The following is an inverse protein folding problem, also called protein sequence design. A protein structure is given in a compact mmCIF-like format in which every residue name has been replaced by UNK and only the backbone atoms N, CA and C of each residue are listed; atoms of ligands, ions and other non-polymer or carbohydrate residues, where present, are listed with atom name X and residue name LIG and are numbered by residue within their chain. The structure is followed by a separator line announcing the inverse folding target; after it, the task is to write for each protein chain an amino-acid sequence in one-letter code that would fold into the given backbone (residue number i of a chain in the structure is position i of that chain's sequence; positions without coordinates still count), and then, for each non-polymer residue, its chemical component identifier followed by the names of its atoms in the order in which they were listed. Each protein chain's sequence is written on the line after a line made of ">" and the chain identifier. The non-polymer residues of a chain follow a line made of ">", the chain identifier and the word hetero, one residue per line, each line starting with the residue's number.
data_IF_285925217521
#
_entry.id   IF_285925217521
#
_cell.length_a   1.000
_cell.length_b   1.000
_cell.length_c   1.000
_cell.angle_alpha   90.00
_cell.angle_beta   90.00
_cell.angle_gamma   90.00
#
_symmetry.space_group_name_H-M   'P 1'
#
loop_
_entity.id
_entity.type
_entity.pdbx_description
1 polymer ?
#
# COMPACT_ATOMS: atom_id res chain seq x y z
N UNK A 1 53.43 21.90 29.91
CA UNK A 1 52.93 20.52 30.18
C UNK A 1 52.41 20.41 31.61
N UNK A 2 51.19 20.81 31.83
CA UNK A 2 50.57 20.56 32.99
C UNK A 2 48.91 20.61 32.71
N UNK A 3 47.90 19.43 32.57
CA UNK A 3 47.18 18.88 32.62
C UNK A 3 45.64 20.22 33.30
N UNK A 4 44.73 20.42 32.63
CA UNK A 4 43.35 19.44 32.23
C UNK A 4 42.55 19.48 32.88
N UNK A 5 41.23 21.10 32.71
CA UNK A 5 39.90 20.28 32.83
C UNK A 5 39.22 20.38 34.25
N UNK A 6 37.96 21.11 33.82
CA UNK A 6 37.06 21.19 35.09
C UNK A 6 36.57 22.31 35.78
N UNK A 7 35.45 23.16 35.52
CA UNK A 7 34.29 22.84 36.47
C UNK A 7 33.09 23.05 35.55
N UNK A 8 32.47 22.66 35.28
CA UNK A 8 30.52 22.86 34.42
C UNK A 8 30.23 23.78 35.26
N UNK A 9 29.44 24.68 34.34
CA UNK A 9 27.96 25.09 34.42
C UNK A 9 26.88 24.13 34.40
N UNK A 10 26.13 23.82 35.07
CA UNK A 10 24.85 23.15 35.39
C UNK A 10 23.77 23.95 34.31
N UNK A 11 23.00 24.15 33.45
CA UNK A 11 21.51 25.13 33.29
C UNK A 11 21.22 23.47 32.91
N UNK A 12 20.06 23.25 34.23
CA UNK A 12 18.86 22.63 34.23
C UNK A 12 17.63 22.91 33.18
N UNK A 13 17.23 22.65 31.85
CA UNK A 13 16.41 22.93 31.21
C UNK A 13 15.66 21.98 31.60
N UNK A 14 14.51 21.68 32.69
CA UNK A 14 13.39 20.81 32.51
C UNK A 14 12.18 20.97 31.48
N UNK A 15 12.33 20.02 30.79
CA UNK A 15 11.46 19.62 29.58
C UNK A 15 11.10 18.33 30.11
N UNK A 16 9.60 18.24 30.24
CA UNK A 16 8.73 17.45 31.29
C UNK A 16 8.48 16.12 29.88
N UNK A 17 8.73 14.95 30.60
CA UNK A 17 7.88 13.48 30.24
C UNK A 17 8.27 13.13 28.54
N UNK A 18 9.25 12.01 28.52
CA UNK A 18 9.34 11.08 27.28
C UNK A 18 10.56 10.47 27.54
N UNK A 19 10.30 9.27 28.41
CA UNK A 19 11.66 8.62 28.58
C UNK A 19 12.50 7.92 27.58
N UNK A 20 13.80 8.55 27.83
CA UNK A 20 14.81 7.73 26.76
C UNK A 20 15.06 6.02 27.05
N UNK A 21 14.40 5.20 26.51
CA UNK A 21 14.94 3.89 26.38
C UNK A 21 15.53 3.65 24.80
N UNK A 22 17.07 3.81 25.70
CA UNK A 22 18.15 3.13 24.19
C UNK A 22 17.94 1.37 24.94
N UNK A 23 17.37 0.98 24.10
CA UNK A 23 17.09 -0.86 24.05
C UNK A 23 17.00 -0.72 22.04
N UNK A 24 18.12 -1.85 21.74
CA UNK A 24 17.77 -2.06 20.18
C UNK A 24 16.45 -2.38 19.57
N UNK A 25 16.54 -1.03 18.70
CA UNK A 25 15.55 -0.87 17.45
C UNK A 25 16.01 -0.18 16.00
N UNK A 26 16.75 -1.13 15.68
CA UNK A 26 17.39 -1.16 14.38
C UNK A 26 16.49 -2.26 13.89
N UNK A 27 15.55 -2.47 13.71
CA UNK A 27 14.24 -3.63 12.93
C UNK A 27 14.09 -3.11 11.81
N UNK A 28 14.98 -3.79 10.86
CA UNK A 28 14.47 -3.46 9.24
C UNK A 28 13.24 -3.93 9.18
N UNK A 29 12.70 -3.40 8.36
CA UNK A 29 10.93 -3.08 8.14
C UNK A 29 10.05 -4.79 7.70
N UNK A 30 9.13 -4.94 8.22
CA UNK A 30 8.37 -5.68 8.03
C UNK A 30 6.89 -5.23 7.38
N UNK A 31 6.21 -5.83 6.16
CA UNK A 31 6.19 -7.38 5.39
C UNK A 31 6.09 -6.80 4.24
N UNK A 32 5.82 -7.52 3.27
CA UNK A 32 5.81 -8.01 1.93
C UNK A 32 4.37 -7.94 1.14
N UNK A 33 3.65 -7.33 3.00
CA UNK A 33 1.77 -6.93 3.06
C UNK A 33 1.52 -8.63 3.49
N UNK A 34 1.31 -8.26 4.48
CA UNK A 34 -0.20 -7.57 5.19
C UNK A 34 0.29 -6.87 6.44
N UNK A 35 -1.27 -6.20 6.75
CA UNK A 35 -1.63 -5.29 8.08
C UNK A 35 -2.10 -5.85 9.57
N UNK A 36 -2.75 -6.96 8.89
CA UNK A 36 -3.44 -7.24 10.24
C UNK A 36 -3.71 -8.72 10.40
N UNK A 37 -3.27 -9.12 12.03
CA UNK A 37 -3.33 -10.31 12.83
C UNK A 37 -1.76 -11.01 12.91
N UNK A 38 -1.41 -11.24 13.57
CA UNK A 38 -0.45 -12.14 14.17
C UNK A 38 -0.23 -13.57 13.49
N UNK A 39 0.54 -13.49 12.22
CA UNK A 39 1.14 -14.50 11.76
C UNK A 39 2.78 -15.01 11.64
N UNK A 40 2.51 -15.81 13.35
CA UNK A 40 3.76 -16.42 13.63
C UNK A 40 4.70 -17.31 11.95
N UNK A 41 5.76 -16.29 11.93
CA UNK A 41 7.03 -16.52 11.00
C UNK A 41 6.52 -16.48 9.76
N UNK A 42 6.96 -15.15 8.53
CA UNK A 42 6.91 -15.56 7.15
C UNK A 42 7.72 -16.70 6.70
N UNK A 43 6.70 -18.01 6.14
CA UNK A 43 7.43 -18.86 5.07
C UNK A 43 8.38 -18.64 4.21
N UNK A 44 9.72 -19.08 4.56
CA UNK A 44 10.49 -18.57 3.88
C UNK A 44 10.68 -19.07 2.19
N UNK A 45 9.55 -19.30 1.83
CA UNK A 45 9.87 -19.55 0.32
C UNK A 45 8.75 -18.69 -0.35
N UNK A 46 9.12 -17.31 -0.81
CA UNK A 46 8.04 -16.62 -2.07
C UNK A 46 8.43 -17.24 -2.92
N UNK A 47 6.94 -17.98 -3.28
CA UNK A 47 6.44 -18.41 -4.64
C UNK A 47 5.92 -17.55 -5.38
N UNK A 48 6.62 -15.85 -5.31
CA UNK A 48 5.74 -15.29 -6.19
C UNK A 48 6.86 -14.73 -7.53
N UNK A 49 6.30 -15.36 -8.42
CA UNK A 49 6.48 -15.46 -9.85
C UNK A 49 7.38 -13.97 -10.20
N UNK A 50 7.90 -13.80 -11.25
CA UNK A 50 8.76 -12.57 -11.66
C UNK A 50 7.56 -11.88 -12.10
N UNK A 51 7.31 -10.17 -12.04
CA UNK A 51 6.29 -9.72 -12.54
C UNK A 51 6.02 -9.39 -13.83
N UNK A 52 4.98 -10.11 -14.87
CA UNK A 52 5.04 -9.79 -16.79
C UNK A 52 5.75 -8.83 -16.75
N UNK A 53 5.57 -7.47 -16.12
CA UNK A 53 5.59 -6.01 -16.77
C UNK A 53 6.26 -4.79 -15.74
N UNK A 54 7.45 -5.95 -14.79
CA UNK A 54 7.85 -5.55 -14.10
C UNK A 54 7.26 -4.82 -12.54
N UNK A 55 6.19 -4.76 -13.08
CA UNK A 55 5.03 -4.19 -11.54
C UNK A 55 4.11 -5.35 -11.54
N UNK A 56 4.08 -6.08 -9.87
CA UNK A 56 3.23 -7.01 -9.66
C UNK A 56 2.17 -6.21 -8.74
N UNK A 57 0.48 -6.44 -8.95
CA UNK A 57 -0.05 -6.13 -7.77
C UNK A 57 -0.65 -7.61 -7.32
N UNK A 58 -1.23 -6.72 -5.69
CA UNK A 58 -1.88 -7.76 -5.22
C UNK A 58 -2.96 -6.71 -4.29
N UNK A 59 -4.41 -7.69 -4.41
CA UNK A 59 -5.03 -7.23 -3.18
C UNK A 59 -5.36 -8.02 -2.01
N UNK A 60 -5.25 -6.90 -1.12
CA UNK A 60 -5.00 -8.11 0.28
C UNK A 60 -6.29 -7.30 1.16
N UNK A 61 -6.40 -8.65 1.47
CA UNK A 61 -7.83 -8.99 2.22
C UNK A 61 -7.37 -8.10 3.52
N UNK A 62 -8.84 -8.12 4.55
CA UNK A 62 -8.94 -7.74 5.85
C UNK A 62 -8.13 -9.36 6.70
N UNK A 63 -8.61 -10.64 6.45
CA UNK A 63 -7.42 -11.12 6.75
C UNK A 63 -6.21 -11.71 6.21
N UNK A 64 -5.56 -11.10 5.64
CA UNK A 64 -4.27 -10.78 5.11
C UNK A 64 -4.20 -11.67 3.97
N UNK A 65 -5.33 -12.55 3.43
CA UNK A 65 -4.74 -13.40 1.99
C UNK A 65 -4.81 -12.39 0.90
N UNK A 66 -3.67 -12.76 0.03
CA UNK A 66 -3.33 -12.11 -0.94
C UNK A 66 -3.68 -12.26 -2.10
N UNK A 67 -4.37 -11.42 -3.25
CA UNK A 67 -5.27 -11.96 -4.43
C UNK A 67 -3.84 -11.69 -5.78
N UNK A 68 -3.45 -12.60 -6.39
CA UNK A 68 -2.34 -11.32 -7.81
C UNK A 68 -3.79 -11.05 -8.48
N UNK A 69 -3.47 -9.61 -8.83
CA UNK A 69 -4.43 -8.65 -9.97
C UNK A 69 -3.02 -8.00 -10.77
N UNK A 70 -2.17 -9.03 -10.99
CA UNK A 70 -1.53 -8.52 -12.06
C UNK A 70 -1.98 -8.18 -13.25
N UNK A 71 -2.96 -8.93 -13.88
CA UNK A 71 -3.58 -9.52 -14.70
C UNK A 71 -4.48 -8.03 -15.41
N UNK A 72 -4.72 -7.30 -14.48
CA UNK A 72 -5.57 -5.82 -14.70
C UNK A 72 -4.48 -4.71 -14.52
N UNK A 73 -3.21 -4.72 -14.98
CA UNK A 73 -2.02 -3.83 -15.39
C UNK A 73 -1.80 -4.23 -16.59
N UNK A 74 -2.53 -4.95 -17.47
CA UNK A 74 -1.66 -6.05 -18.77
C UNK A 74 -2.30 -5.02 -19.68
N UNK A 75 -1.24 -4.28 -20.22
CA UNK A 75 -1.19 -3.20 -21.47
C UNK A 75 -1.37 -1.82 -20.96
N UNK A 76 -1.51 -1.63 -19.65
CA UNK A 76 -1.72 -0.25 -19.15
C UNK A 76 -0.16 0.38 -18.36
N UNK A 77 0.78 -0.67 -18.24
CA UNK A 77 2.21 -0.25 -17.55
C UNK A 77 2.93 0.19 -19.09
N UNK A 78 3.63 1.41 -18.70
CA UNK A 78 4.33 1.98 -19.74
C UNK A 78 5.59 1.17 -19.38
N UNK A 79 6.54 0.75 -20.94
CA UNK A 79 7.27 -0.04 -21.17
C UNK A 79 8.46 0.79 -20.73
N UNK A 80 8.55 2.07 -20.24
CA UNK A 80 9.59 3.40 -19.56
C UNK A 80 9.98 2.93 -18.38
N UNK A 81 8.97 2.10 -17.17
CA UNK A 81 9.36 1.86 -16.18
C UNK A 81 10.91 1.24 -16.05
N UNK A 82 12.01 1.79 -15.32
CA UNK A 82 13.28 1.34 -14.65
C UNK A 82 13.25 0.49 -14.05
N UNK A 83 12.72 0.28 -12.76
CA UNK A 83 12.21 -0.55 -11.56
C UNK A 83 11.31 -1.21 -11.45
N UNK A 84 11.64 -2.39 -11.43
CA UNK A 84 10.75 -3.49 -10.39
C UNK A 84 9.77 -2.82 -9.01
N UNK A 85 8.74 -3.60 -9.22
CA UNK A 85 7.83 -2.94 -8.07
C UNK A 85 6.71 -4.08 -8.38
N UNK A 86 6.83 -4.10 -6.26
CA UNK A 86 5.56 -4.92 -5.73
C UNK A 86 3.97 -3.87 -5.18
N UNK A 87 2.73 -3.98 -5.85
CA UNK A 87 1.89 -3.08 -5.12
C UNK A 87 1.02 -3.87 -4.68
N UNK A 88 0.72 -3.70 -3.28
CA UNK A 88 -0.40 -4.27 -2.48
C UNK A 88 -1.80 -2.82 -2.13
N UNK A 89 -2.59 -3.39 -2.70
CA UNK A 89 -3.80 -2.47 -2.65
C UNK A 89 -4.63 -3.24 -1.13
N UNK A 90 -5.30 -2.76 -0.69
CA UNK A 90 -5.97 -2.38 0.24
C UNK A 90 -7.18 -1.92 0.32
N UNK A 91 -8.92 -2.73 0.28
CA UNK A 91 -9.61 -1.84 0.38
C UNK A 91 -10.32 -1.52 1.25
N UNK A 92 -10.95 -0.26 1.47
CA UNK A 92 -11.48 0.62 2.44
C UNK A 92 -13.10 0.94 2.30
N UNK A 93 -14.11 0.01 2.76
CA UNK A 93 -15.22 0.40 2.80
C UNK A 93 -15.54 1.80 2.89
N UNK A 94 -16.57 2.17 2.65
CA UNK A 94 -17.45 3.45 2.55
C UNK A 94 -18.64 3.49 2.66
N UNK A 95 -19.23 4.26 3.07
CA UNK A 95 -20.95 4.44 2.86
C UNK A 95 -21.30 5.75 2.00
N UNK A 96 -20.43 6.74 1.46
CA UNK A 96 -20.94 6.98 1.15
C UNK A 96 -21.28 6.92 -0.56
N UNK A 97 -22.59 7.46 -1.08
CA UNK A 97 -22.94 7.09 -2.45
C UNK A 97 -22.40 7.97 -3.44
N UNK A 98 -21.90 7.01 -4.51
CA UNK A 98 -21.66 7.86 -5.65
C UNK A 98 -22.54 8.18 -6.70
N UNK A 99 -23.40 6.86 -6.65
CA UNK A 99 -24.75 7.36 -7.63
C UNK A 99 -25.08 5.95 -7.84
N UNK A 100 -26.05 5.41 -8.97
CA UNK A 100 -26.63 4.09 -9.00
C UNK A 100 -26.89 3.62 -10.29
N UNK A 101 -26.30 2.53 -9.73
CA UNK A 101 -26.24 1.23 -10.74
C UNK A 101 -27.74 0.31 -11.43
N UNK A 102 -28.29 0.44 -12.46
CA UNK A 102 -29.29 -0.12 -12.31
C UNK A 102 -30.80 0.18 -11.87
N UNK A 103 -30.64 1.08 -11.21
CA UNK A 103 -31.60 2.07 -10.92
C UNK A 103 -32.46 1.48 -9.07
N UNK A 104 -31.58 0.36 -8.95
CA UNK A 104 -31.74 0.07 -7.43
C UNK A 104 -30.70 -0.38 -6.59
N UNK A 105 -28.90 -0.56 -7.35
CA UNK A 105 -28.01 -0.80 -6.86
C UNK A 105 -27.47 0.76 -6.25
N UNK A 106 -26.78 1.24 -4.99
CA UNK A 106 -26.30 1.83 -4.97
C UNK A 106 -24.63 1.51 -5.10
N UNK A 107 -23.94 2.49 -5.93
CA UNK A 107 -22.49 2.54 -6.00
C UNK A 107 -22.03 3.81 -4.89
N UNK A 108 -21.02 2.91 -4.13
CA UNK A 108 -20.47 3.15 -3.20
C UNK A 108 -19.27 3.69 -3.46
N UNK A 109 -19.15 4.97 -2.46
CA UNK A 109 -17.56 5.52 -2.89
C UNK A 109 -16.57 4.74 -1.98
N UNK A 110 -15.26 3.69 -2.93
CA UNK A 110 -14.55 3.41 -2.26
C UNK A 110 -13.06 3.75 -2.18
N UNK A 111 -12.61 3.56 -1.03
CA UNK A 111 -11.02 4.02 -1.35
C UNK A 111 -10.19 2.93 -1.15
N UNK A 112 -8.87 2.95 -1.81
CA UNK A 112 -7.93 2.04 -1.86
C UNK A 112 -6.53 2.50 -1.38
N UNK A 113 -5.94 1.94 -0.54
CA UNK A 113 -4.81 2.41 -0.05
C UNK A 113 -3.78 1.13 -0.84
N UNK A 114 -2.64 2.07 -0.94
CA UNK A 114 -1.68 1.08 -1.41
C UNK A 114 -0.05 1.07 -1.16
N UNK A 115 0.39 0.47 -1.21
CA UNK A 115 1.49 0.29 -0.21
C UNK A 115 2.71 -0.47 -1.69
N UNK A 116 3.80 0.72 -1.88
CA UNK A 116 4.80 0.00 -3.39
C UNK A 116 5.97 -0.26 -2.63
N UNK A 117 6.98 -1.16 -3.06
CA UNK A 117 7.98 -1.65 -3.01
C UNK A 117 8.73 -1.86 -4.04
N UNK A 118 10.12 -1.35 -4.19
CA UNK A 118 11.05 -1.35 -4.97
C UNK A 118 11.61 -2.97 -4.88
N UNK A 119 11.99 -3.68 -6.01
CA UNK A 119 12.18 -5.01 -6.56
C UNK A 119 13.70 -4.73 -6.97
N UNK A 120 14.41 -6.06 -6.25
CA UNK A 120 14.59 -7.20 -5.36
C UNK A 120 14.53 -6.25 -3.66
N UNK A 121 15.04 -5.14 -3.50
CA UNK A 121 15.50 -4.11 -2.78
C UNK A 121 14.45 -4.34 -1.41
N UNK A 122 13.19 -4.82 -1.37
CA UNK A 122 11.90 -4.52 -0.77
C UNK A 122 12.00 -3.26 0.02
N UNK A 123 12.56 -2.24 -0.81
CA UNK A 123 11.79 -0.77 -0.15
C UNK A 123 10.98 -0.34 -0.60
N UNK A 124 10.04 0.09 0.70
CA UNK A 124 8.83 0.68 0.24
C UNK A 124 9.35 2.18 -0.10
N UNK A 125 8.85 2.23 -1.27
CA UNK A 125 8.60 3.39 -2.17
C UNK A 125 7.56 4.32 -1.85
N UNK A 126 6.54 4.17 -1.40
CA UNK A 126 5.86 5.17 -1.66
C UNK A 126 4.17 4.25 -0.71
N UNK A 127 3.39 4.97 0.04
CA UNK A 127 2.39 4.44 0.34
C UNK A 127 1.55 6.31 -0.22
N UNK A 128 -0.42 5.48 -0.54
CA UNK A 128 -0.89 6.69 -0.98
C UNK A 128 -2.01 5.60 -0.86
N UNK A 129 -3.68 6.64 -1.14
CA UNK A 129 -4.60 6.12 -1.79
C UNK A 129 -5.44 7.01 -2.73
N UNK A 130 -6.11 6.05 -3.16
CA UNK A 130 -6.88 6.77 -4.68
C UNK A 130 -8.03 6.42 -3.99
N UNK A 131 -9.15 7.12 -4.73
CA UNK A 131 -10.65 7.04 -4.98
C UNK A 131 -10.99 5.74 -5.76
N UNK A 132 -11.79 5.06 -5.59
CA UNK A 132 -12.21 3.92 -6.74
C UNK A 132 -12.98 4.59 -8.25
N UNK A 133 -12.81 4.07 -9.10
CA UNK A 133 -13.62 4.54 -10.34
C UNK A 133 -14.88 4.90 -10.00
N UNK A 134 -15.77 5.79 -10.16
CA UNK A 134 -17.00 5.98 -9.92
C UNK A 134 -18.00 5.89 -10.88
N UNK A 135 -17.65 4.48 -11.60
CA UNK A 135 -18.39 4.33 -12.84
C UNK A 135 -18.81 2.56 -12.54
N UNK A 136 -20.60 2.23 -12.85
CA UNK A 136 -20.97 1.15 -12.40
C UNK A 136 -19.99 0.18 -13.68
N UNK A 137 -19.73 -1.31 -12.85
CA UNK A 137 -19.04 -2.08 -13.47
C UNK A 137 -20.01 -2.89 -14.63
N UNK A 138 -19.20 -3.00 -15.58
CA UNK A 138 -19.74 -3.14 -16.95
C UNK A 138 -19.76 -4.98 -16.83
N UNK A 139 -21.11 -5.55 -16.94
CA UNK A 139 -21.23 -6.86 -16.89
C UNK A 139 -22.43 -7.38 -16.36
N UNK A 140 -22.19 -8.77 -15.70
CA UNK A 140 -23.49 -9.28 -14.68
C UNK A 140 -22.73 -9.65 -13.18
N UNK A 141 -23.13 -8.39 -12.52
CA UNK A 141 -22.85 -8.63 -11.12
C UNK A 141 -23.25 -8.93 -10.48
N UNK A 142 -23.21 -10.34 -9.81
CA UNK A 142 -23.48 -11.31 -8.71
C UNK A 142 -23.88 -10.55 -7.49
N UNK A 143 -24.60 -10.04 -7.25
CA UNK A 143 -24.92 -9.09 -5.98
C UNK A 143 -25.03 -10.30 -4.35
N UNK A 144 -24.46 -10.34 -3.72
CA UNK A 144 -24.80 -11.00 -2.38
C UNK A 144 -25.88 -10.98 -2.19
N UNK A 145 -26.98 -12.23 -1.86
CA UNK A 145 -28.07 -11.98 -1.27
C UNK A 145 -28.78 -10.87 -0.34
N UNK A 146 -29.34 -9.87 -0.66
CA UNK A 146 -29.78 -8.93 0.52
C UNK A 146 -28.79 -8.03 -0.01
N UNK A 147 -27.68 -7.76 -0.70
CA UNK A 147 -27.56 -6.61 -0.87
C UNK A 147 -27.84 -5.34 -1.73
N UNK A 148 -27.93 -4.61 -1.51
CA UNK A 148 -28.17 -3.08 -2.64
C UNK A 148 -26.97 -2.41 -3.17
N UNK A 149 -26.11 -2.71 -2.62
CA UNK A 149 -24.98 -1.76 -2.52
C UNK A 149 -23.35 -2.44 -3.50
N UNK A 150 -22.50 -2.16 -4.50
CA UNK A 150 -21.51 -1.84 -4.85
C UNK A 150 -21.01 -1.39 -4.60
N UNK A 151 -19.22 -1.54 -4.28
CA UNK A 151 -18.33 -1.11 -4.20
C UNK A 151 -17.62 -0.22 -5.62
N UNK A 152 -17.12 0.42 -5.51
CA UNK A 152 -16.51 1.66 -6.46
C UNK A 152 -15.11 0.32 -7.07
N UNK A 153 -14.67 0.01 -8.16
CA UNK A 153 -13.44 -0.68 -8.80
C UNK A 153 -12.73 0.25 -8.53
N UNK A 154 -11.53 -0.92 -8.47
CA UNK A 154 -9.80 0.69 -8.03
C UNK A 154 -9.86 1.02 -9.73
N UNK A 155 -9.50 2.40 -9.43
CA UNK A 155 -8.80 3.51 -10.39
C UNK A 155 -7.55 3.21 -11.02
N UNK A 156 -7.34 2.01 -11.50
CA UNK A 156 -5.83 1.46 -12.45
C UNK A 156 -5.32 2.75 -13.44
N UNK A 157 -6.43 3.49 -14.29
CA UNK A 157 -4.97 4.49 -14.96
C UNK A 157 -4.93 5.32 -13.93
N UNK A 158 -5.25 5.97 -13.03
CA UNK A 158 -4.79 6.84 -11.69
C UNK A 158 -3.76 5.97 -10.66
N UNK A 159 -3.89 4.80 -10.83
CA UNK A 159 -2.71 4.17 -10.11
C UNK A 159 -1.25 4.06 -11.16
N UNK A 160 -2.16 3.54 -12.01
CA UNK A 160 -0.60 3.74 -13.31
C UNK A 160 -0.05 4.95 -13.06
N UNK A 161 -0.52 6.64 -13.52
CA UNK A 161 0.00 8.17 -13.19
C UNK A 161 0.82 8.28 -12.19
N UNK A 162 0.36 7.69 -11.27
CA UNK A 162 1.02 7.39 -9.65
C UNK A 162 2.22 7.01 -9.51
N UNK A 163 2.28 5.37 -9.95
CA UNK A 163 3.88 4.65 -10.21
C UNK A 163 4.18 5.38 -10.98
N UNK A 164 4.23 6.11 -12.19
CA UNK A 164 4.99 5.95 -13.58
C UNK A 164 6.37 6.85 -12.72
N UNK A 165 6.00 8.35 -11.74
CA UNK A 165 7.13 8.92 -11.53
C UNK A 165 7.89 8.05 -10.66
N UNK A 166 7.61 6.97 -9.65
CA UNK A 166 8.30 6.41 -8.41
C UNK A 166 9.04 5.37 -9.20
N UNK A 167 8.81 4.56 -10.34
CA UNK A 167 9.30 3.74 -11.18
C UNK A 167 10.38 3.95 -12.21
N UNK A 168 10.56 5.07 -12.34
CA UNK A 168 10.89 6.04 -13.80
C UNK A 168 12.14 6.44 -13.23
N UNK A 169 13.25 6.62 -13.61
CA UNK A 169 14.59 6.99 -13.13
C UNK A 169 14.20 8.43 -13.69
N UNK A 170 14.57 9.39 -12.26
CA UNK A 170 14.75 11.07 -12.97
C UNK A 170 15.73 11.39 -14.12
N UNK A 171 15.85 11.47 -15.48
CA UNK A 171 16.83 11.98 -16.27
C UNK A 171 18.02 12.86 -15.72
#
# INVERSE_FOLDING_TARGET
>A
MKRGFLVAALVVAVAVTGVVVLGDALETPPAFCPDSVDSDEPEDKSTLGEPENGVALFDVAENGDMTDRSSELVGRVPNTLTKDALVCQYERESEEELGSCGGSTTLLATRYAYKVYELPSKRLLETFELLGAGSCPTGIIELPAGSSSIAADPDYPRLIERLVPLLSSPA
#
